data_IF_997774764535
#
_entry.id   IF_997774764535
#
_cell.length_a   1.000
_cell.length_b   1.000
_cell.length_c   1.000
_cell.angle_alpha   90.00
_cell.angle_beta   90.00
_cell.angle_gamma   90.00
#
_symmetry.space_group_name_H-M   'P 1'
#
loop_
_entity.id
_entity.type
_entity.pdbx_description
1 polymer ?
#
# COMPACT_ATOMS: atom_id res chain seq x y z
N UNK A 1 -81.88 -56.85 -4.59
CA UNK A 1 -80.53 -57.72 -4.38
C UNK A 1 -78.96 -56.90 -5.02
N UNK A 2 -79.80 -56.09 -5.99
CA UNK A 2 -78.69 -55.15 -7.05
C UNK A 2 -78.59 -54.03 -6.49
N UNK A 3 -78.82 -53.07 -5.65
CA UNK A 3 -78.50 -51.65 -5.23
C UNK A 3 -77.37 -51.20 -4.30
N UNK A 4 -77.21 -51.77 -3.50
CA UNK A 4 -75.89 -52.25 -2.52
C UNK A 4 -75.26 -52.20 -2.95
N UNK A 5 -74.54 -53.29 -3.98
CA UNK A 5 -73.12 -53.29 -4.51
C UNK A 5 -72.92 -52.04 -5.50
N UNK A 6 -74.06 -51.55 -5.96
CA UNK A 6 -73.61 -50.18 -7.23
C UNK A 6 -72.93 -48.65 -5.76
N UNK A 7 -73.47 -49.11 -5.03
CA UNK A 7 -73.62 -47.84 -4.05
C UNK A 7 -71.99 -48.11 -3.32
N UNK A 8 -71.47 -49.64 -2.99
CA UNK A 8 -70.34 -49.60 -2.77
C UNK A 8 -68.78 -49.55 -3.88
N UNK A 9 -69.43 -49.62 -4.61
CA UNK A 9 -68.37 -49.24 -5.89
C UNK A 9 -68.15 -47.58 -6.49
N UNK A 10 -69.22 -46.71 -6.63
CA UNK A 10 -69.36 -45.70 -6.25
C UNK A 10 -68.02 -45.13 -5.25
N UNK A 11 -68.83 -45.30 -4.57
CA UNK A 11 -68.16 -45.20 -2.49
C UNK A 11 -66.31 -45.36 -2.70
N UNK A 12 -66.15 -46.60 -3.16
CA UNK A 12 -64.36 -46.73 -3.29
C UNK A 12 -63.90 -46.29 -4.72
N UNK A 13 -64.39 -46.11 -5.47
CA UNK A 13 -63.36 -45.27 -6.63
C UNK A 13 -63.37 -43.78 -6.06
N UNK A 14 -64.59 -43.40 -5.66
CA UNK A 14 -64.50 -41.75 -4.94
C UNK A 14 -63.79 -41.67 -3.80
N UNK A 15 -63.23 -42.34 -3.10
CA UNK A 15 -62.35 -42.88 -2.04
C UNK A 15 -60.59 -42.92 -2.55
N UNK A 16 -60.88 -43.93 -3.63
CA UNK A 16 -59.32 -44.43 -4.12
C UNK A 16 -59.01 -42.96 -4.96
N UNK A 17 -59.89 -42.39 -5.40
CA UNK A 17 -59.17 -40.76 -6.36
C UNK A 17 -59.22 -39.84 -5.75
N UNK A 18 -59.50 -39.42 -4.55
CA UNK A 18 -59.20 -38.58 -3.56
C UNK A 18 -58.18 -39.04 -2.88
N UNK A 19 -57.81 -40.23 -2.64
CA UNK A 19 -56.40 -40.46 -2.22
C UNK A 19 -55.00 -40.68 -3.19
N UNK A 20 -55.72 -40.67 -4.09
CA UNK A 20 -54.59 -40.35 -5.20
C UNK A 20 -54.16 -39.08 -5.51
N UNK A 21 -54.94 -37.86 -5.28
CA UNK A 21 -54.28 -36.57 -5.31
C UNK A 21 -53.60 -36.01 -3.71
N UNK A 22 -54.50 -36.73 -2.78
CA UNK A 22 -53.54 -36.23 -1.43
C UNK A 22 -52.07 -37.01 -1.44
N UNK A 23 -51.92 -38.03 -2.06
CA UNK A 23 -50.27 -38.78 -2.13
C UNK A 23 -49.35 -37.72 -2.98
N UNK A 24 -50.22 -37.27 -4.37
CA UNK A 24 -49.05 -36.06 -5.23
C UNK A 24 -49.08 -34.94 -4.21
N UNK A 25 -49.72 -34.44 -3.54
CA UNK A 25 -49.04 -33.07 -3.13
C UNK A 25 -47.89 -33.39 -1.84
N UNK A 26 -47.86 -34.87 -1.34
CA UNK A 26 -47.05 -35.31 -0.13
C UNK A 26 -45.45 -35.07 -0.26
N UNK A 27 -45.10 -34.95 -1.46
CA UNK A 27 -43.55 -34.91 -1.94
C UNK A 27 -43.07 -33.44 -1.93
N UNK A 28 -43.91 -32.51 -2.24
CA UNK A 28 -43.80 -31.49 -2.07
C UNK A 28 -43.55 -30.42 -0.89
N UNK A 29 -43.98 -31.03 0.39
CA UNK A 29 -43.81 -30.71 2.03
C UNK A 29 -42.62 -31.72 2.28
N UNK A 30 -41.94 -32.22 1.32
CA UNK A 30 -40.42 -32.96 2.37
C UNK A 30 -39.66 -32.96 1.06
N UNK A 31 -39.55 -32.31 -0.23
CA UNK A 31 -38.08 -31.51 -0.55
C UNK A 31 -38.21 -30.49 -0.12
N UNK A 32 -36.36 -30.79 -0.05
CA UNK A 32 -35.63 -29.20 1.00
C UNK A 32 -35.79 -28.77 -0.30
N UNK A 33 -36.22 -27.08 -0.03
CA UNK A 33 -36.35 -26.05 -1.61
C UNK A 33 -34.64 -25.84 -1.23
N UNK A 34 -34.01 -26.45 -1.75
CA UNK A 34 -32.01 -26.01 -2.93
C UNK A 34 -32.75 -24.70 -2.90
N UNK A 35 -32.80 -23.85 -1.69
CA UNK A 35 -32.42 -22.28 -2.67
C UNK A 35 -30.62 -22.17 -2.58
N UNK A 36 -30.75 -21.74 -4.38
CA UNK A 36 -29.31 -21.56 -4.85
C UNK A 36 -28.63 -20.27 -4.35
N UNK A 37 -27.66 -21.24 -3.61
CA UNK A 37 -26.86 -20.18 -3.26
C UNK A 37 -26.42 -18.62 -3.88
N UNK A 38 -27.15 -17.75 -3.64
CA UNK A 38 -27.22 -16.16 -4.79
C UNK A 38 -25.90 -16.13 -4.06
N UNK A 39 -24.84 -15.92 -4.75
CA UNK A 39 -23.53 -15.51 -4.62
C UNK A 39 -23.55 -14.31 -5.20
N UNK A 40 -23.97 -13.16 -3.70
CA UNK A 40 -23.92 -11.64 -3.98
C UNK A 40 -22.37 -11.24 -4.52
N UNK A 41 -22.71 -10.98 -5.56
CA UNK A 41 -21.98 -10.34 -6.88
C UNK A 41 -20.67 -9.29 -6.30
N UNK A 42 -21.02 -8.57 -5.05
CA UNK A 42 -20.40 -7.81 -4.60
C UNK A 42 -19.29 -8.66 -3.62
N UNK A 43 -19.31 -9.40 -2.70
CA UNK A 43 -18.61 -10.15 -2.51
C UNK A 43 -17.70 -11.13 -3.44
N UNK A 44 -18.18 -11.35 -4.59
CA UNK A 44 -17.16 -12.02 -5.39
C UNK A 44 -16.22 -11.12 -6.30
N UNK A 45 -16.67 -9.64 -6.35
CA UNK A 45 -16.12 -8.98 -7.06
C UNK A 45 -14.62 -8.09 -5.72
N UNK A 46 -15.24 -8.44 -4.47
CA UNK A 46 -14.13 -7.91 -3.07
C UNK A 46 -13.21 -8.91 -3.38
N UNK A 47 -13.51 -10.77 -3.41
CA UNK A 47 -12.61 -11.70 -3.28
C UNK A 47 -11.67 -11.50 -4.62
N UNK A 48 -12.15 -11.31 -5.46
CA UNK A 48 -11.27 -11.01 -6.92
C UNK A 48 -10.12 -9.68 -6.85
N UNK A 49 -10.77 -8.97 -6.25
CA UNK A 49 -9.79 -7.32 -5.97
C UNK A 49 -9.40 -7.70 -5.20
N UNK A 50 -9.53 -8.33 -3.92
CA UNK A 50 -8.63 -8.70 -3.04
C UNK A 50 -7.28 -10.11 -3.15
N UNK A 51 -7.42 -10.92 -4.16
CA UNK A 51 -6.97 -11.86 -4.91
C UNK A 51 -5.51 -11.06 -5.85
N UNK A 52 -5.56 -9.78 -5.91
CA UNK A 52 -4.89 -8.95 -6.45
C UNK A 52 -3.78 -8.25 -5.18
N UNK A 53 -3.99 -8.17 -4.30
CA UNK A 53 -3.69 -7.70 -2.79
C UNK A 53 -3.13 -6.16 -3.48
N UNK A 54 -1.62 -6.51 -3.54
CA UNK A 54 -1.21 -4.83 -3.77
C UNK A 54 -0.83 -4.70 -5.48
N UNK A 55 -1.60 -3.40 -5.68
CA UNK A 55 -1.51 -3.28 -7.05
C UNK A 55 -0.63 -2.02 -6.99
N UNK A 56 0.86 -2.51 -7.76
CA UNK A 56 1.86 -1.00 -8.03
C UNK A 56 1.50 -0.74 -9.16
N UNK A 57 1.52 0.32 -9.18
CA UNK A 57 0.75 1.08 -10.72
C UNK A 57 1.68 2.59 -10.94
N UNK A 58 2.43 2.64 -9.87
CA UNK A 58 3.88 4.11 -10.78
C UNK A 58 5.07 3.23 -9.80
N UNK A 59 6.32 3.32 -10.45
CA UNK A 59 7.58 3.20 -10.33
C UNK A 59 8.37 4.25 -10.15
N UNK A 60 9.22 4.43 -8.98
CA UNK A 60 9.80 5.97 -9.06
C UNK A 60 11.50 5.33 -8.87
N UNK A 61 12.22 5.27 -9.81
CA UNK A 61 14.32 5.50 -9.92
C UNK A 61 14.94 6.64 -10.11
N UNK A 62 15.99 6.32 -8.87
CA UNK A 62 16.97 7.88 -8.91
C UNK A 62 17.68 7.32 -8.48
N UNK A 63 19.29 8.29 -8.81
CA UNK A 63 20.38 7.94 -8.15
C UNK A 63 20.60 9.38 -7.34
N UNK A 64 21.34 8.80 -6.10
CA UNK A 64 21.54 9.22 -5.20
C UNK A 64 22.93 9.42 -4.57
N UNK A 65 23.67 10.55 -4.70
CA UNK A 65 24.88 10.37 -3.94
C UNK A 65 24.61 11.18 -2.81
N UNK A 66 25.54 10.19 -1.57
CA UNK A 66 25.40 10.43 -0.46
C UNK A 66 27.32 10.70 0.15
N UNK A 67 27.15 11.34 0.91
CA UNK A 67 28.42 11.95 1.62
C UNK A 67 28.17 11.44 3.15
N UNK A 68 28.71 10.51 3.77
CA UNK A 68 29.11 9.90 5.29
C UNK A 68 30.50 10.49 5.99
N UNK A 69 30.52 10.63 7.21
CA UNK A 69 31.71 11.34 8.00
C UNK A 69 31.55 10.37 8.75
N UNK A 70 33.05 10.34 9.71
CA UNK A 70 33.31 10.05 11.24
C UNK A 70 34.51 10.53 11.09
N UNK A 71 34.92 11.08 12.30
CA UNK A 71 35.81 11.62 12.94
C UNK A 71 36.18 11.11 13.93
N UNK A 72 37.60 11.01 14.42
CA UNK A 72 38.36 10.76 15.70
C UNK A 72 38.55 11.82 16.50
N UNK A 73 38.16 11.68 17.28
CA UNK A 73 38.55 13.26 18.50
C UNK A 73 39.30 12.60 19.45
N UNK A 74 40.19 13.40 20.30
CA UNK A 74 40.81 13.36 21.56
C UNK A 74 40.82 14.33 22.39
N UNK A 75 40.32 14.24 23.60
CA UNK A 75 40.23 15.56 24.19
C UNK A 75 39.82 16.63 23.56
N UNK A 76 38.09 16.42 22.76
CA UNK A 76 38.05 17.75 22.14
C UNK A 76 38.19 18.23 20.99
N UNK A 77 39.50 16.98 20.46
CA UNK A 77 40.24 18.20 18.85
C UNK A 77 39.99 16.54 18.15
N UNK A 78 39.46 17.16 17.08
CA UNK A 78 39.62 15.99 15.79
C UNK A 78 41.10 16.03 15.30
N UNK A 79 41.27 14.73 15.87
CA UNK A 79 42.42 14.29 14.92
C UNK A 79 42.69 13.93 13.94
N UNK A 80 41.82 13.27 13.18
CA UNK A 80 41.35 12.82 11.90
C UNK A 80 40.07 12.74 11.37
N UNK A 81 39.78 12.83 10.15
CA UNK A 81 38.18 12.38 9.27
C UNK A 81 38.53 11.51 8.76
N UNK A 82 37.35 10.81 8.59
CA UNK A 82 37.16 9.84 7.56
C UNK A 82 35.81 10.10 6.80
N UNK A 83 35.85 9.86 5.67
CA UNK A 83 35.16 10.64 4.55
C UNK A 83 35.04 9.77 3.63
N UNK A 84 33.66 9.40 3.40
CA UNK A 84 33.06 7.89 2.41
C UNK A 84 31.62 8.82 1.45
N UNK A 85 32.27 8.78 -0.29
CA UNK A 85 31.29 9.25 -0.76
C UNK A 85 29.96 7.60 -1.92
N UNK A 86 29.20 7.50 -1.43
CA UNK A 86 28.00 6.17 -1.77
C UNK A 86 27.39 6.67 -3.33
N UNK A 87 27.45 6.46 -4.14
CA UNK A 87 26.68 6.62 -5.40
C UNK A 87 25.63 5.24 -4.78
N UNK A 88 24.27 5.88 -4.65
CA UNK A 88 23.15 4.75 -4.70
C UNK A 88 22.43 5.09 -5.15
N UNK A 89 21.80 3.54 -6.09
CA UNK A 89 20.66 3.33 -7.60
C UNK A 89 19.10 2.85 -6.07
N UNK A 90 18.21 3.79 -6.28
CA UNK A 90 17.39 2.96 -5.69
C UNK A 90 15.80 2.88 -6.07
N UNK A 91 14.96 2.28 -6.26
CA UNK A 91 13.60 2.39 -6.94
C UNK A 91 12.05 2.09 -5.41
N UNK A 92 11.29 3.03 -5.80
CA UNK A 92 10.16 3.40 -4.83
C UNK A 92 8.90 3.06 -5.75
N UNK A 93 8.33 1.80 -4.89
CA UNK A 93 7.06 1.86 -5.69
C UNK A 93 5.95 1.97 -5.24
N UNK A 94 5.32 2.95 -5.63
CA UNK A 94 3.89 3.47 -4.93
C UNK A 94 2.63 2.62 -5.40
N UNK A 95 1.28 2.52 -4.66
CA UNK A 95 -0.07 1.57 -5.53
C UNK A 95 -0.56 1.75 -4.61
N UNK A 96 -2.18 1.24 -4.71
CA UNK A 96 -2.98 0.54 -3.91
C UNK A 96 -3.10 -1.01 -3.45
N UNK A 97 -3.01 -0.86 -1.99
CA UNK A 97 -3.75 -1.96 -1.69
C UNK A 97 -4.89 -3.02 -1.08
N UNK A 98 -5.31 -3.46 -2.76
CA UNK A 98 -6.57 -3.94 -2.85
C UNK A 98 -7.00 -4.94 -1.77
N UNK A 99 -6.33 -5.65 -1.00
CA UNK A 99 -6.42 -6.23 0.52
C UNK A 99 -7.29 -5.67 1.56
N UNK A 100 -7.33 -4.55 1.80
CA UNK A 100 -7.79 -3.58 2.24
C UNK A 100 -9.67 -2.92 1.96
N UNK A 101 -9.73 -3.19 0.66
CA UNK A 101 -10.98 -3.22 0.07
C UNK A 101 -12.32 -4.19 0.78
N UNK A 102 -13.40 -3.42 1.41
CA UNK A 102 -14.23 -4.58 1.55
C UNK A 102 -15.60 -4.49 0.76
N UNK A 103 -16.33 -5.20 1.39
CA UNK A 103 -18.04 -4.96 0.68
C UNK A 103 -18.61 -3.48 0.98
N UNK A 104 -18.43 -2.85 1.22
CA UNK A 104 -19.30 -1.45 1.96
C UNK A 104 -18.56 -0.61 0.66
N UNK A 105 -16.96 -0.79 0.46
CA UNK A 105 -16.45 -0.47 -0.74
C UNK A 105 -17.32 -0.24 -2.30
N UNK A 106 -18.01 -1.26 -2.63
CA UNK A 106 -18.17 -1.80 -3.63
C UNK A 106 -20.07 -1.66 -3.78
N UNK A 107 -20.21 -0.56 -4.37
CA UNK A 107 -21.77 -0.56 -4.56
C UNK A 107 -22.64 -1.01 -6.13
N UNK A 108 -23.15 -1.50 -6.32
CA UNK A 108 -23.73 -1.72 -7.54
C UNK A 108 -24.88 -1.14 -7.63
N UNK A 109 -25.65 -1.00 -8.83
CA UNK A 109 -26.11 0.37 -9.22
C UNK A 109 -27.05 -0.33 -10.44
N UNK A 110 -28.08 -0.98 -10.49
CA UNK A 110 -28.60 -2.12 -11.44
C UNK A 110 -27.56 -3.48 -11.46
N UNK A 111 -27.95 -4.05 -13.03
CA UNK A 111 -27.27 -6.09 -13.35
C UNK A 111 -26.38 -5.20 -13.59
N UNK A 112 -25.48 -4.17 -14.44
CA UNK A 112 -24.53 -4.22 -15.00
C UNK A 112 -23.38 -2.64 -15.09
N UNK A 113 -23.74 -2.16 -13.86
CA UNK A 113 -23.19 -0.80 -13.25
C UNK A 113 -22.61 -0.81 -11.63
N UNK A 114 -21.38 -0.80 -11.29
CA UNK A 114 -20.72 -0.86 -10.31
C UNK A 114 -19.58 0.65 -9.93
N UNK A 115 -20.11 0.77 -9.06
CA UNK A 115 -18.66 1.67 -8.28
C UNK A 115 -18.11 1.17 -7.37
N UNK A 116 -16.85 1.70 -7.23
CA UNK A 116 -15.94 0.89 -6.50
C UNK A 116 -14.72 2.08 -5.77
N UNK A 117 -14.89 2.01 -4.23
CA UNK A 117 -14.22 3.07 -3.59
C UNK A 117 -12.43 2.03 -3.51
N UNK A 118 -11.81 3.08 -4.29
CA UNK A 118 -10.03 2.27 -3.72
C UNK A 118 -9.79 3.01 -2.44
N UNK A 119 -9.13 2.55 -1.45
CA UNK A 119 -7.95 2.63 -0.45
C UNK A 119 -7.14 3.37 -1.35
N UNK A 120 -6.36 4.65 -0.09
CA UNK A 120 -5.68 5.42 -0.44
C UNK A 120 -4.42 4.80 -0.94
N UNK A 121 -3.85 5.94 -2.51
CA UNK A 121 -2.22 5.14 -2.55
C UNK A 121 -1.52 5.39 -1.49
N UNK A 122 -0.34 4.31 -1.63
CA UNK A 122 0.76 4.04 -0.30
C UNK A 122 1.80 4.01 -1.45
N UNK A 123 3.19 4.13 -0.29
CA UNK A 123 3.94 3.28 -0.84
C UNK A 123 4.34 2.10 -0.12
N UNK A 124 4.18 1.39 -1.23
CA UNK A 124 4.42 -0.29 -1.50
C UNK A 124 5.91 -1.04 -1.12
N UNK A 125 6.83 -0.51 -1.64
CA UNK A 125 8.15 -0.74 -1.37
C UNK A 125 8.96 0.36 -1.92
N UNK A 126 10.34 0.06 -1.03
CA UNK A 126 11.37 1.47 -1.28
C UNK A 126 12.71 0.04 -0.99
N UNK A 127 13.86 0.23 -2.27
CA UNK A 127 14.66 -0.22 -1.76
C UNK A 127 15.52 0.06 -2.51
N UNK A 128 17.25 -0.17 -2.22
CA UNK A 128 18.65 0.11 -3.22
C UNK A 128 18.81 -1.44 -3.90
N UNK A 129 19.28 -0.61 -5.15
CA UNK A 129 19.77 -1.71 -6.33
C UNK A 129 21.07 -1.72 -5.18
N UNK A 130 21.70 -2.63 -4.81
CA UNK A 130 23.01 -3.10 -4.75
C UNK A 130 23.70 -3.57 -5.57
N UNK A 131 23.35 -3.85 -6.89
CA UNK A 131 24.39 -4.15 -7.81
C UNK A 131 25.03 -2.68 -8.39
N UNK A 132 23.34 -2.03 -8.47
CA UNK A 132 23.93 -0.74 -9.77
C UNK A 132 25.19 0.40 -8.20
N UNK A 133 24.76 0.29 -6.91
CA UNK A 133 24.90 1.06 -6.10
C UNK A 133 26.61 1.10 -5.43
N UNK A 134 27.20 1.98 -5.82
CA UNK A 134 29.29 1.34 -5.09
C UNK A 134 29.80 2.58 -3.84
N UNK A 135 30.07 2.26 -3.59
CA UNK A 135 31.50 3.32 -2.77
C UNK A 135 32.09 4.33 -4.04
N UNK A 136 32.09 5.32 -4.47
CA UNK A 136 32.98 6.08 -5.40
C UNK A 136 34.22 6.34 -4.93
N UNK A 137 34.18 6.87 -3.19
CA UNK A 137 35.67 7.65 -2.40
C UNK A 137 35.37 6.92 -1.47
N UNK A 138 36.57 6.82 -0.75
CA UNK A 138 36.70 6.34 0.64
C UNK A 138 38.02 6.90 1.35
N UNK A 139 38.20 7.59 1.95
CA UNK A 139 39.52 8.54 2.35
C UNK A 139 39.58 8.51 3.70
N UNK A 140 40.37 8.57 4.44
CA UNK A 140 40.44 8.36 6.10
C UNK A 140 41.40 9.20 6.44
N UNK A 141 42.09 10.54 5.23
CA UNK A 141 42.34 12.15 5.25
C UNK A 141 43.93 11.88 5.50
N UNK A 142 44.50 12.82 6.13
CA UNK A 142 46.05 12.85 6.25
C UNK A 142 46.65 12.00 7.28
N UNK A 143 47.60 11.29 6.63
CA UNK A 143 48.45 10.20 7.42
C UNK A 143 47.65 9.13 7.60
N UNK A 144 46.33 8.44 6.91
CA UNK A 144 45.02 7.66 7.60
C UNK A 144 44.81 7.55 8.94
N UNK A 145 44.52 8.90 9.34
CA UNK A 145 44.50 9.08 11.42
C UNK A 145 42.85 8.90 11.36
N UNK A 146 41.85 9.25 10.23
CA UNK A 146 40.41 8.79 10.41
C UNK A 146 40.47 7.64 10.71
N UNK A 147 39.36 7.32 11.94
CA UNK A 147 38.87 5.95 11.94
C UNK A 147 38.50 5.02 10.68
N UNK A 148 39.19 3.90 11.04
CA UNK A 148 39.06 2.79 9.69
C UNK A 148 37.22 2.23 10.18
N UNK A 149 36.39 2.67 10.08
CA UNK A 149 35.01 2.80 9.79
C UNK A 149 33.88 2.08 8.76
N UNK A 150 34.74 2.08 7.36
CA UNK A 150 34.23 2.10 6.11
C UNK A 150 32.82 1.11 6.05
N UNK A 151 32.78 -0.09 6.91
CA UNK A 151 30.98 -0.88 6.63
C UNK A 151 30.05 0.46 7.42
N UNK A 152 30.58 0.38 8.72
CA UNK A 152 29.65 1.37 9.34
C UNK A 152 29.02 3.05 8.67
N UNK A 153 30.07 3.60 7.82
CA UNK A 153 29.65 4.58 7.22
C UNK A 153 28.72 4.49 5.88
N UNK A 154 29.14 3.14 5.18
CA UNK A 154 28.70 2.53 4.38
C UNK A 154 26.90 2.14 4.63
N UNK A 155 26.94 1.54 5.57
CA UNK A 155 25.75 1.43 6.18
C UNK A 155 24.48 2.78 6.68
N UNK A 156 25.26 3.88 7.14
CA UNK A 156 24.43 4.99 7.40
C UNK A 156 24.48 5.71 6.28
N UNK A 157 25.10 5.91 5.40
CA UNK A 157 24.90 6.19 3.80
C UNK A 157 24.19 5.29 3.06
N UNK A 158 23.61 4.40 3.03
CA UNK A 158 22.58 3.36 2.68
C UNK A 158 21.46 4.12 3.10
N UNK A 159 20.92 4.24 4.52
CA UNK A 159 20.16 4.68 5.06
C UNK A 159 20.00 5.92 4.78
N UNK A 160 20.94 6.67 4.46
CA UNK A 160 20.42 8.07 4.26
C UNK A 160 20.12 8.20 2.74
N UNK A 161 20.53 7.52 2.09
CA UNK A 161 20.28 7.41 0.19
C UNK A 161 18.70 7.08 0.57
N UNK A 162 18.23 6.02 0.99
CA UNK A 162 16.78 5.67 1.16
C UNK A 162 16.03 6.19 1.35
N UNK A 163 16.50 7.06 2.54
CA UNK A 163 15.25 8.23 3.05
C UNK A 163 15.22 9.12 2.06
N UNK A 164 16.37 9.49 1.52
CA UNK A 164 16.55 10.42 0.05
C UNK A 164 15.93 10.32 -0.84
N UNK A 165 15.80 9.15 -1.32
CA UNK A 165 15.03 8.46 -2.89
C UNK A 165 13.62 8.39 -2.55
N UNK A 166 13.67 7.86 -1.33
CA UNK A 166 11.83 7.83 -0.77
C UNK A 166 11.17 9.35 -0.69
N UNK A 167 11.96 10.14 -0.07
CA UNK A 167 11.45 11.62 -0.28
C UNK A 167 11.41 11.89 -1.55
N UNK A 168 12.27 11.74 -2.49
CA UNK A 168 12.25 12.68 -3.30
C UNK A 168 10.87 11.97 -4.49
N UNK A 169 10.19 10.68 -4.43
CA UNK A 169 9.44 10.09 -4.78
C UNK A 169 8.31 11.13 -4.81
N UNK A 170 8.07 11.17 -3.38
CA UNK A 170 6.93 12.04 -2.39
C UNK A 170 6.88 12.82 -3.43
N UNK A 171 7.40 13.71 -3.44
CA UNK A 171 7.76 15.41 -3.63
C UNK A 171 7.75 15.46 -5.05
N UNK A 172 7.70 14.54 -5.70
CA UNK A 172 8.00 14.50 -7.64
C UNK A 172 6.32 13.83 -7.72
N UNK A 173 5.35 13.57 -6.92
CA UNK A 173 3.48 13.33 -6.86
C UNK A 173 3.58 12.11 -7.88
N UNK A 174 4.65 11.09 -7.21
CA UNK A 174 4.65 9.41 -7.38
C UNK A 174 3.43 9.20 -6.79
N UNK A 175 2.72 9.56 -5.82
CA UNK A 175 1.17 8.88 -4.94
C UNK A 175 0.24 9.14 -6.22
N UNK A 176 0.47 10.43 -6.60
CA UNK A 176 -0.99 11.02 -7.51
C UNK A 176 -0.93 10.37 -8.67
N UNK A 177 0.62 10.25 -9.09
CA UNK A 177 0.38 9.04 -10.33
C UNK A 177 -0.17 7.63 -10.00
N UNK A 178 0.17 7.32 -9.02
CA UNK A 178 0.05 5.84 -8.61
C UNK A 178 -1.70 5.66 -8.45
N UNK A 179 -2.21 6.99 -7.78
CA UNK A 179 -3.69 6.85 -7.86
C UNK A 179 -4.06 6.87 -9.09
N UNK A 180 -3.62 7.73 -10.05
CA UNK A 180 -4.30 7.83 -11.27
C UNK A 180 -4.46 6.32 -12.41
N UNK A 181 -2.97 6.02 -12.22
CA UNK A 181 -3.14 4.98 -12.63
C UNK A 181 -3.93 3.29 -12.29
N UNK A 182 -4.19 3.44 -11.00
CA UNK A 182 -5.01 2.35 -10.07
C UNK A 182 -6.08 2.73 -10.83
N UNK A 183 -6.98 4.12 -10.57
CA UNK A 183 -8.18 4.11 -10.95
C UNK A 183 -8.57 3.46 -12.56
N UNK A 184 -7.54 3.83 -13.62
CA UNK A 184 -7.80 3.40 -15.02
C UNK A 184 -7.61 1.94 -14.94
N UNK A 185 -6.86 1.33 -13.99
CA UNK A 185 -6.22 -0.56 -14.31
C UNK A 185 -7.52 -0.77 -13.80
N UNK A 186 -8.09 -0.38 -12.34
CA UNK A 186 -8.92 -1.13 -11.79
C UNK A 186 -10.65 -1.06 -12.83
N UNK A 187 -10.35 0.54 -13.28
CA UNK A 187 -11.86 0.51 -13.95
C UNK A 187 -11.71 -0.38 -15.41
N UNK A 188 -10.77 -0.79 -16.51
CA UNK A 188 -10.56 -1.43 -16.96
C UNK A 188 -10.73 -2.56 -16.65
N UNK A 189 -9.91 -3.19 -15.79
CA UNK A 189 -10.55 -4.60 -15.16
C UNK A 189 -11.76 -5.36 -15.03
N UNK A 190 -12.30 -4.18 -14.33
CA UNK A 190 -14.20 -4.34 -14.23
C UNK A 190 -14.88 -3.93 -15.28
N UNK A 191 -14.54 -3.29 -16.73
CA UNK A 191 -15.29 -3.68 -17.82
C UNK A 191 -14.95 -4.70 -18.69
N UNK A 192 -13.34 -5.26 -17.93
CA UNK A 192 -13.33 -6.63 -18.92
C UNK A 192 -14.25 -7.59 -18.17
N UNK A 193 -14.65 -7.37 -17.06
CA UNK A 193 -15.33 -8.73 -16.37
C UNK A 193 -16.80 -8.63 -16.55
N UNK A 194 -17.19 -7.89 -17.24
CA UNK A 194 -18.50 -7.57 -18.21
C UNK A 194 -19.73 -6.30 -17.44
N UNK A 195 -18.76 -5.32 -16.59
CA UNK A 195 -19.58 -4.15 -16.18
C UNK A 195 -19.35 -3.02 -17.47
N UNK A 196 -20.96 -2.90 -17.33
CA UNK A 196 -20.77 -2.11 -18.67
C UNK A 196 -20.63 -0.32 -18.29
N UNK A 197 -21.09 -0.02 -16.47
CA UNK A 197 -21.04 1.32 -16.50
C UNK A 197 -19.93 0.92 -15.42
N UNK A 198 -18.51 1.43 -14.99
CA UNK A 198 -17.63 1.45 -14.32
C UNK A 198 -17.29 2.56 -13.84
N UNK A 199 -17.48 3.60 -11.72
CA UNK A 199 -17.30 4.42 -11.61
C UNK A 199 -16.40 4.10 -10.86
N UNK A 200 -14.83 4.40 -10.86
CA UNK A 200 -13.96 4.67 -9.94
C UNK A 200 -13.92 6.09 -9.16
N UNK A 201 -14.31 5.63 -7.67
CA UNK A 201 -13.67 6.88 -6.72
C UNK A 201 -12.58 6.45 -6.09
N UNK A 202 -11.51 7.44 -6.45
CA UNK A 202 -10.18 7.34 -5.83
C UNK A 202 -9.86 8.06 -4.58
N UNK A 203 -9.35 7.54 -3.57
CA UNK A 203 -9.10 8.61 -2.50
C UNK A 203 -7.44 8.92 -2.49
N UNK A 204 -7.92 10.42 -2.25
CA UNK A 204 -6.48 11.14 -1.97
C UNK A 204 -5.31 10.63 -1.34
N UNK A 205 -4.01 10.92 -1.62
CA UNK A 205 -3.28 10.03 -1.06
C UNK A 205 -2.65 10.51 0.35
N UNK A 206 -2.48 9.76 1.28
CA UNK A 206 -1.92 9.96 2.36
C UNK A 206 -0.83 10.89 2.59
N UNK A 207 -0.67 11.63 3.74
CA UNK A 207 0.72 12.20 3.25
C UNK A 207 1.55 11.36 3.21
N UNK A 208 3.20 11.57 3.07
CA UNK A 208 4.22 10.91 2.73
C UNK A 208 5.22 11.23 4.31
N UNK A 209 4.65 12.08 5.16
CA UNK A 209 5.17 12.27 5.83
C UNK A 209 5.42 10.77 7.06
N UNK A 210 4.56 10.06 7.11
CA UNK A 210 4.49 9.01 8.33
C UNK A 210 5.45 8.01 8.49
N UNK A 211 6.46 7.66 6.81
CA UNK A 211 7.53 6.86 6.89
C UNK A 211 9.16 7.10 7.43
N UNK A 212 9.04 8.24 7.95
CA UNK A 212 9.85 8.95 8.83
C UNK A 212 10.21 8.40 9.95
N UNK A 213 9.12 7.65 10.58
CA UNK A 213 8.86 7.74 11.85
C UNK A 213 8.62 6.00 12.41
N UNK A 214 9.60 5.10 11.51
CA UNK A 214 9.12 3.67 11.37
C UNK A 214 11.06 3.60 11.87
N UNK A 215 11.75 3.66 13.08
CA UNK A 215 12.57 3.59 13.36
C UNK A 215 13.04 4.91 14.40
N UNK A 216 12.45 4.21 15.58
CA UNK A 216 12.75 5.33 16.85
C UNK A 216 14.11 4.89 17.65
N UNK A 217 14.62 3.94 16.80
CA UNK A 217 15.46 3.39 17.66
C UNK A 217 17.20 3.79 16.68
N UNK A 218 17.13 4.85 16.43
CA UNK A 218 18.37 5.67 16.09
C UNK A 218 18.53 6.71 17.55
N UNK A 219 19.44 5.84 18.74
CA UNK A 219 19.99 6.48 19.75
C UNK A 219 19.63 8.82 19.56
N UNK A 220 19.14 8.88 19.69
CA UNK A 220 18.88 10.48 19.99
C UNK A 220 20.23 11.35 20.35
N UNK A 221 21.03 10.43 21.06
CA UNK A 221 22.72 11.46 21.70
C UNK A 221 22.96 12.09 20.45
N UNK A 222 23.36 11.74 19.34
CA UNK A 222 23.72 12.39 17.78
C UNK A 222 23.56 13.39 17.41
N UNK A 223 22.30 13.93 17.75
CA UNK A 223 21.66 15.58 17.31
C UNK A 223 21.45 16.44 17.90
N UNK A 224 22.52 16.67 18.41
CA UNK A 224 22.94 17.88 19.99
C UNK A 224 23.86 18.51 19.14
N UNK A 225 25.04 18.81 18.07
CA UNK A 225 26.11 19.50 17.59
C UNK A 225 26.33 20.14 16.43
N UNK A 226 24.76 20.72 15.72
CA UNK A 226 24.87 21.42 14.44
C UNK A 226 23.98 22.39 14.40
N UNK A 227 23.77 23.33 16.16
CA UNK A 227 23.41 24.53 15.97
C UNK A 227 24.32 25.38 15.76
N UNK A 228 24.57 25.63 14.30
CA UNK A 228 25.62 27.01 14.38
C UNK A 228 24.50 28.54 14.47
N UNK A 229 25.06 29.23 15.66
CA UNK A 229 25.08 30.22 15.75
C UNK A 229 24.47 31.56 14.62
N UNK A 230 23.44 32.09 14.72
CA UNK A 230 23.36 32.71 13.58
C UNK A 230 23.85 34.22 13.39
N UNK A 231 24.00 34.42 12.32
CA UNK A 231 25.00 35.22 11.93
C UNK A 231 23.65 37.27 12.02
N UNK A 232 23.48 37.43 13.40
CA UNK A 232 22.75 38.68 13.71
C UNK A 232 23.25 39.33 14.74
N UNK A 233 24.62 39.13 15.59
CA UNK A 233 25.11 39.47 15.91
C UNK A 233 26.70 40.33 16.21
N UNK A 234 26.94 40.28 14.70
CA UNK A 234 27.65 41.64 13.94
C UNK A 234 27.78 42.71 14.11
N UNK A 235 26.20 43.60 13.58
CA UNK A 235 26.45 44.88 13.53
C UNK A 235 25.84 46.02 14.41
N UNK A 236 26.18 45.45 15.55
CA UNK A 236 26.10 46.41 17.01
C UNK A 236 27.41 46.73 17.84
N UNK A 237 28.89 46.52 17.11
CA UNK A 237 30.21 47.05 17.75
C UNK A 237 30.72 47.75 17.08
N UNK A 238 30.51 48.55 15.76
CA UNK A 238 31.07 49.42 15.26
C UNK A 238 30.20 50.74 14.96
N UNK A 239 29.83 51.37 16.25
CA UNK A 239 29.17 52.74 16.27
C UNK A 239 29.47 53.48 17.83
N UNK A 240 30.92 53.37 17.97
CA UNK A 240 31.39 54.06 19.26
C UNK A 240 33.09 54.01 18.94
N UNK A 241 33.41 54.49 18.40
CA UNK A 241 34.98 55.38 18.40
C UNK A 241 35.53 56.16 17.10
N UNK A 242 34.82 57.38 17.43
CA UNK A 242 35.45 58.49 16.49
C UNK A 242 35.34 59.87 17.35
N UNK A 243 36.06 60.82 18.26
CA UNK A 243 35.78 62.00 18.90
C UNK A 243 35.58 63.15 17.75
#
# INVERSE_FOLDING_TARGET
MGGTLAVGLVVGLGVWRSGQRFLQDLPALFLPVVTEPQADVRTVVVQQLRGASELTTAIFTMEAIVPAQSDRTLAGYVLGSTNLIYIAYGEVRAGVDLAQITVDDVDLTGESAIRVTLPPPQILDSKLDLDQSTVYRYDRGWLNLGPDNAPQLQTLAQQEALAKITAAACTTGLLEEANHRAEITVGQLLSTAGFESVEIIAQPPAACADLGTLNPSVNPSLNQSSSFPGRSELTLAMAGLYP
#
